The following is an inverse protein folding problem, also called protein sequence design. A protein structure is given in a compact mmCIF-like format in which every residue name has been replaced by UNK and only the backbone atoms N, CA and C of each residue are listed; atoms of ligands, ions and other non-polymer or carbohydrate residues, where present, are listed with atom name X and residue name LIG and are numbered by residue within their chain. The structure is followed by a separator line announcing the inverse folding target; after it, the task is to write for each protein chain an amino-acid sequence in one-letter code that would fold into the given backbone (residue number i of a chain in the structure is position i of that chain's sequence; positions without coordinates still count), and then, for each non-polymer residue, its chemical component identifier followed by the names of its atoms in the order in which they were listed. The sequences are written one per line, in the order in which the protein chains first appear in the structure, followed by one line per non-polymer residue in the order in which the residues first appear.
data_IF_539785132589
#
_entry.id   IF_539785132589
#
_cell.length_a   1.000
_cell.length_b   1.000
_cell.length_c   1.000
_cell.angle_alpha   90.00
_cell.angle_beta   90.00
_cell.angle_gamma   90.00
#
_symmetry.space_group_name_H-M   'P 1'
#
loop_
_entity.id
_entity.type
_entity.pdbx_description
1 polymer ?
#
# COMPACT_ATOMS: atom_id res chain seq x y z
N UNK A 1 -2.50 -12.00 1.29
CA UNK A 1 -3.29 -10.98 2.26
C UNK A 1 -4.58 -11.52 1.98
N UNK A 2 -5.69 -11.30 2.82
CA UNK A 2 -7.44 -11.04 2.56
C UNK A 2 -7.35 -10.37 1.83
N UNK A 3 -8.44 -10.28 0.40
CA UNK A 3 -8.86 -9.29 -0.15
C UNK A 3 -9.87 -10.81 -1.52
N UNK A 4 -10.91 -10.44 -2.09
CA UNK A 4 -11.93 -10.38 -2.47
C UNK A 4 -11.39 -10.97 -3.78
N UNK A 5 -11.62 -12.56 -4.17
CA UNK A 5 -11.49 -12.23 -5.91
C UNK A 5 -12.87 -12.24 -6.38
N UNK A 6 -11.95 -11.91 -7.86
CA UNK A 6 -13.58 -11.16 -9.01
C UNK A 6 -14.67 -12.48 -8.81
N UNK A 7 -14.40 -13.56 -8.79
CA UNK A 7 -15.69 -15.21 -8.18
C UNK A 7 -16.30 -14.74 -6.87
N UNK A 8 -15.79 -14.34 -6.03
CA UNK A 8 -16.74 -13.39 -4.69
C UNK A 8 -17.38 -12.01 -5.22
N UNK A 9 -16.80 -11.45 -5.92
CA UNK A 9 -17.56 -10.41 -6.61
C UNK A 9 -18.94 -10.34 -7.22
N UNK A 10 -18.43 -10.89 -8.08
CA UNK A 10 -19.92 -12.03 -8.76
C UNK A 10 -20.71 -12.69 -8.17
N UNK A 11 -20.29 -13.13 -7.14
CA UNK A 11 -21.17 -14.11 -6.20
C UNK A 11 -22.50 -12.99 -5.41
N UNK A 12 -21.61 -12.22 -4.89
CA UNK A 12 -22.14 -10.65 -4.19
C UNK A 12 -22.79 -10.12 -5.22
N UNK A 13 -22.62 -9.63 -5.91
CA UNK A 13 -23.52 -8.88 -6.92
C UNK A 13 -24.61 -10.01 -7.77
N UNK A 14 -24.53 -11.35 -7.20
CA UNK A 14 -25.47 -12.24 -7.66
C UNK A 14 -26.64 -12.14 -6.63
N UNK A 15 -26.09 -12.12 -5.51
CA UNK A 15 -26.99 -12.32 -4.16
C UNK A 15 -28.10 -10.75 -4.03
N UNK A 16 -27.24 -9.76 -4.12
CA UNK A 16 -27.67 -8.39 -3.88
C UNK A 16 -28.23 -7.91 -5.84
N UNK A 17 -28.40 -8.77 -6.58
CA UNK A 17 -29.62 -8.52 -7.53
C UNK A 17 -28.80 -7.09 -8.48
N UNK A 18 -27.43 -7.15 -8.68
CA UNK A 18 -27.21 -5.33 -8.86
C UNK A 18 -25.72 -6.30 -9.99
N UNK A 19 -25.98 -5.30 -11.30
CA UNK A 19 -24.44 -5.07 -11.75
C UNK A 19 -23.29 -4.04 -11.42
N UNK A 20 -24.35 -3.39 -10.54
CA UNK A 20 -23.20 -2.08 -9.79
C UNK A 20 -21.71 -2.51 -9.35
N UNK A 21 -20.90 -1.82 -9.42
CA UNK A 21 -19.39 -1.91 -9.14
C UNK A 21 -19.72 -2.09 -7.14
N UNK A 22 -18.37 -2.40 -6.43
CA UNK A 22 -18.32 -2.64 -5.35
C UNK A 22 -16.81 -2.01 -5.46
N UNK A 23 -17.58 -1.01 -4.77
CA UNK A 23 -16.27 0.20 -4.48
C UNK A 23 -16.02 0.42 -2.47
N UNK A 24 -14.32 -0.34 -2.51
CA UNK A 24 -14.20 -0.16 -0.93
C UNK A 24 -14.04 1.00 -0.44
N UNK A 25 -15.08 0.94 0.51
CA UNK A 25 -15.07 2.39 1.73
C UNK A 25 -14.18 2.41 2.46
N UNK A 26 -14.11 1.16 3.50
CA UNK A 26 -13.71 1.30 4.77
C UNK A 26 -12.36 0.03 4.75
N UNK A 27 -11.15 -0.19 5.16
CA UNK A 27 -10.86 -1.45 5.51
C UNK A 27 -9.69 -1.12 7.09
N UNK A 28 -10.02 -2.10 7.80
CA UNK A 28 -9.74 -2.48 9.12
C UNK A 28 -7.80 -2.24 8.89
N UNK A 29 -7.49 -2.80 7.97
CA UNK A 29 -5.99 -3.01 8.31
C UNK A 29 -5.13 -1.88 7.56
N UNK A 30 -5.85 -1.06 6.48
CA UNK A 30 -5.32 0.53 6.57
C UNK A 30 -6.20 1.22 7.68
N UNK A 31 -7.35 1.53 7.66
CA UNK A 31 -8.36 2.86 8.51
C UNK A 31 -7.93 2.52 9.75
N UNK A 32 -7.68 1.14 10.37
CA UNK A 32 -8.08 0.73 11.73
C UNK A 32 -9.00 0.14 12.20
N UNK A 33 -9.56 -0.38 13.10
CA UNK A 33 -10.61 -1.07 13.32
C UNK A 33 -11.48 0.02 14.74
N UNK A 34 -12.17 0.75 14.65
CA UNK A 34 -12.73 1.94 15.21
C UNK A 34 -14.60 2.44 14.25
N UNK A 35 -15.18 2.54 15.35
CA UNK A 35 -16.41 2.93 15.55
C UNK A 35 -16.45 4.27 14.65
N UNK A 36 -15.61 5.26 15.64
CA UNK A 36 -15.48 6.75 15.07
C UNK A 36 -14.91 6.47 13.26
N UNK A 37 -13.89 5.61 12.70
CA UNK A 37 -13.06 6.12 11.67
C UNK A 37 -14.29 5.17 10.44
N UNK A 38 -14.86 4.11 11.31
CA UNK A 38 -15.96 3.67 10.29
C UNK A 38 -17.15 4.51 9.87
N UNK A 39 -17.96 5.13 11.07
CA UNK A 39 -18.79 6.11 10.77
C UNK A 39 -18.36 7.37 9.73
N UNK A 40 -16.98 7.93 10.14
CA UNK A 40 -16.63 9.22 9.25
C UNK A 40 -16.41 8.17 7.67
N UNK A 41 -16.38 6.84 6.91
CA UNK A 41 -15.97 6.54 6.08
C UNK A 41 -17.42 6.27 5.49
N UNK A 42 -18.53 5.45 6.71
CA UNK A 42 -19.28 4.72 5.70
C UNK A 42 -20.69 5.30 6.09
N UNK A 43 -20.91 6.47 6.82
CA UNK A 43 -22.49 6.98 7.22
C UNK A 43 -22.73 7.53 5.97
N UNK A 44 -23.83 7.40 5.53
CA UNK A 44 -24.89 8.00 4.35
C UNK A 44 -24.23 7.77 2.95
N UNK A 45 -23.49 6.42 2.90
CA UNK A 45 -23.26 6.21 1.76
C UNK A 45 -24.02 4.76 0.68
N UNK A 46 -25.12 5.02 0.99
CA UNK A 46 -26.37 3.96 0.58
C UNK A 46 -25.95 2.92 0.90
N UNK A 47 -26.10 1.47 -0.25
CA UNK A 47 -26.03 0.12 0.33
C UNK A 47 -25.06 0.05 0.14
N UNK A 48 -24.39 -1.35 1.17
CA UNK A 48 -23.29 -1.26 1.46
C UNK A 48 -22.95 -2.75 1.89
N UNK A 49 -22.00 -3.52 1.38
CA UNK A 49 -21.46 -5.00 1.98
C UNK A 49 -20.28 -4.74 2.61
N UNK A 50 -20.50 -5.73 3.81
CA UNK A 50 -19.45 -5.85 4.80
C UNK A 50 -18.71 -7.34 5.02
N UNK A 51 -17.50 -6.92 4.63
CA UNK A 51 -16.80 -8.61 4.83
C UNK A 51 -16.00 -8.78 5.61
N UNK A 52 -15.95 -9.87 6.82
CA UNK A 52 -15.32 -10.54 7.71
C UNK A 52 -14.22 -11.15 7.14
N UNK A 53 -13.32 -11.29 7.78
CA UNK A 53 -12.20 -12.31 7.28
C UNK A 53 -11.46 -12.72 9.19
N UNK A 54 -12.01 -13.57 9.21
CA UNK A 54 -11.90 -14.25 10.73
C UNK A 54 -10.34 -15.12 10.46
N UNK A 55 -9.75 -15.39 11.98
CA UNK A 55 -9.10 -15.97 12.27
C UNK A 55 -8.66 -17.63 11.76
N UNK A 56 -9.76 -18.57 12.09
CA UNK A 56 -10.09 -19.46 11.11
C UNK A 56 -10.18 -19.91 10.12
N UNK A 57 -10.29 -18.98 9.23
CA UNK A 57 -10.45 -18.66 7.81
C UNK A 57 -12.00 -18.65 6.95
N UNK A 58 -12.55 -18.28 8.07
CA UNK A 58 -14.30 -18.27 7.76
C UNK A 58 -14.03 -16.72 6.69
N UNK A 59 -15.11 -16.58 5.88
CA UNK A 59 -15.35 -15.62 5.32
C UNK A 59 -16.72 -15.29 5.41
N UNK A 60 -17.27 -14.41 5.98
CA UNK A 60 -18.53 -14.10 6.02
C UNK A 60 -18.98 -12.32 6.38
N UNK A 61 -20.21 -11.97 6.10
CA UNK A 61 -20.68 -10.68 6.41
C UNK A 61 -21.89 -9.70 6.12
N UNK A 62 -21.92 -9.22 5.65
CA UNK A 62 -23.73 -8.60 5.53
C UNK A 62 -23.57 -7.65 4.36
N UNK A 63 -24.99 -7.44 3.86
CA UNK A 63 -25.32 -6.57 3.07
C UNK A 63 -26.80 -5.38 3.64
N UNK A 64 -26.58 -4.54 3.52
CA UNK A 64 -27.64 -3.39 3.57
C UNK A 64 -27.93 -3.29 2.49
N UNK A 65 -29.12 -2.36 2.23
CA UNK A 65 -29.53 -1.69 1.17
C UNK A 65 -29.68 0.06 1.66
N UNK A 66 -29.78 0.40 3.39
CA UNK A 66 -30.13 1.48 3.71
C UNK A 66 -28.40 2.17 3.93
N UNK A 67 -28.44 3.22 4.57
CA UNK A 67 -27.73 4.16 4.98
C UNK A 67 -26.70 3.84 6.43
N UNK A 68 -25.98 3.44 6.11
CA UNK A 68 -25.18 3.37 8.11
C UNK A 68 -25.51 4.78 8.27
N UNK A 69 -25.37 5.12 10.02
CA UNK A 69 -25.67 5.99 10.23
C UNK A 69 -25.19 6.24 11.87
N UNK A 70 -25.22 7.05 12.84
CA UNK A 70 -24.54 7.63 14.22
C UNK A 70 -25.63 7.93 14.60
N UNK A 71 -26.76 7.52 14.59
CA UNK A 71 -28.01 8.18 15.09
C UNK A 71 -27.92 7.53 16.57
N UNK A 72 -27.84 6.05 17.05
CA UNK A 72 -28.15 5.47 17.82
C UNK A 72 -29.66 4.91 17.96
N UNK A 73 -30.20 4.90 16.69
CA UNK A 73 -31.30 3.55 16.41
C UNK A 73 -30.83 2.85 15.73
N UNK A 74 -31.98 1.78 15.83
CA UNK A 74 -32.68 0.28 14.76
C UNK A 74 -33.68 0.55 13.89
N UNK A 75 -32.89 0.63 13.13
CA UNK A 75 -33.59 0.29 11.78
C UNK A 75 -33.95 -1.07 11.02
N UNK A 76 -34.81 -0.80 10.16
CA UNK A 76 -35.05 -2.35 9.81
C UNK A 76 -35.27 -1.81 8.22
N UNK A 77 -34.55 -3.20 7.50
CA UNK A 77 -33.62 -2.79 5.84
C UNK A 77 -34.39 -4.76 5.32
N UNK A 78 -35.30 -4.05 4.79
CA UNK A 78 -36.14 -5.52 4.05
C UNK A 78 -35.18 -6.36 2.76
N UNK A 79 -34.26 -5.19 2.55
CA UNK A 79 -33.23 -6.42 1.83
C UNK A 79 -32.11 -6.87 2.36
N UNK A 80 -31.94 -6.38 3.46
CA UNK A 80 -30.40 -6.80 4.03
C UNK A 80 -30.65 -8.31 4.42
N UNK A 81 -29.29 -8.77 4.28
CA UNK A 81 -29.05 -10.29 4.38
C UNK A 81 -27.55 -10.32 5.08
N UNK A 82 -27.12 -11.82 5.81
CA UNK A 82 -26.09 -11.92 6.06
C UNK A 82 -25.26 -13.09 4.78
N UNK A 83 -24.37 -13.57 5.30
CA UNK A 83 -24.02 -14.46 4.14
C UNK A 83 -22.20 -15.36 4.36
N UNK A 84 -21.89 -15.97 4.11
CA UNK A 84 -20.63 -16.92 4.76
C UNK A 84 -20.69 -17.47 2.82
N UNK A 85 -19.16 -16.41 2.57
CA UNK A 85 -18.20 -16.80 1.24
C UNK A 85 -17.96 -17.89 1.35
N UNK A 86 -16.31 -18.39 2.54
CA UNK A 86 -15.99 -19.17 2.68
C UNK A 86 -16.42 -20.04 4.49
N UNK A 87 -16.68 -21.34 4.96
CA UNK A 87 -16.63 -21.83 5.95
C UNK A 87 -15.00 -22.30 6.12
N UNK A 88 -14.55 -22.64 7.30
CA UNK A 88 -13.35 -23.33 7.76
C UNK A 88 -13.00 -24.25 6.84
N UNK A 89 -13.96 -25.10 5.96
CA UNK A 89 -13.40 -26.32 5.27
C UNK A 89 -13.25 -25.51 3.68
N UNK A 90 -13.15 -24.24 3.30
CA UNK A 90 -13.01 -23.52 1.83
C UNK A 90 -13.86 -23.62 0.71
N UNK A 91 -14.47 -25.13 0.89
CA UNK A 91 -15.26 -25.77 0.00
C UNK A 91 -16.27 -25.58 -0.45
N UNK A 92 -17.28 -25.02 0.31
CA UNK A 92 -18.79 -24.32 0.34
C UNK A 92 -18.71 -22.76 0.13
N UNK A 93 -19.46 -22.34 -1.38
CA UNK A 93 -20.88 -21.26 -0.77
C UNK A 93 -21.55 -21.57 -0.12
N UNK A 94 -21.76 -21.02 1.01
CA UNK A 94 -23.09 -21.79 1.42
C UNK A 94 -23.64 -20.58 1.85
N UNK A 95 -25.01 -20.26 1.02
CA UNK A 95 -25.73 -19.33 1.12
C UNK A 95 -27.07 -19.54 2.46
N UNK A 96 -26.26 -19.01 3.14
CA UNK A 96 -27.48 -18.79 4.68
C UNK A 96 -28.13 -17.49 4.55
N UNK A 97 -28.94 -17.89 3.59
CA UNK A 97 -30.53 -17.33 3.42
C UNK A 97 -30.91 -17.05 4.82
N UNK A 98 -30.25 -15.96 6.19
CA UNK A 98 -31.30 -16.25 7.86
C UNK A 98 -32.45 -15.26 7.25
N UNK A 99 -33.53 -15.74 6.48
CA UNK A 99 -34.95 -15.00 6.98
C UNK A 99 -35.07 -15.57 8.39
N UNK A 100 -34.74 -14.93 9.67
CA UNK A 100 -35.12 -15.24 10.96
C UNK A 100 -36.40 -15.88 10.96
N UNK A 101 -36.67 -16.85 11.42
CA UNK A 101 -38.12 -17.32 11.74
C UNK A 101 -39.11 -16.75 12.73
N UNK A 102 -38.59 -15.70 13.16
CA UNK A 102 -39.11 -14.96 14.32
C UNK A 102 -39.65 -13.74 13.65
N UNK A 103 -38.77 -12.81 12.64
CA UNK A 103 -38.73 -11.20 12.14
C UNK A 103 -38.39 -11.59 10.62
N UNK A 104 -39.07 -10.80 10.10
CA UNK A 104 -38.91 -11.23 8.16
C UNK A 104 -37.90 -10.12 7.90
N UNK A 105 -37.30 -9.58 8.75
CA UNK A 105 -36.45 -8.31 8.28
C UNK A 105 -35.29 -8.35 9.37
N UNK A 106 -34.48 -8.21 8.80
CA UNK A 106 -33.15 -7.35 9.40
C UNK A 106 -32.95 -6.34 9.82
N UNK A 107 -32.82 -5.84 11.41
CA UNK A 107 -32.64 -4.85 11.81
C UNK A 107 -30.86 -4.40 11.64
N UNK A 108 -30.55 -3.00 11.12
CA UNK A 108 -28.96 -2.54 11.21
C UNK A 108 -29.55 -1.71 12.13
N UNK A 109 -28.31 -1.55 13.28
CA UNK A 109 -28.12 -0.95 14.37
C UNK A 109 -27.02 0.10 14.07
N UNK A 110 -27.80 1.91 14.09
CA UNK A 110 -27.17 2.85 13.90
C UNK A 110 -26.02 3.46 14.90
N UNK A 111 -25.97 2.25 15.87
CA UNK A 111 -24.93 3.07 17.11
C UNK A 111 -23.53 3.52 16.89
N UNK A 112 -23.15 4.80 17.30
CA UNK A 112 -21.96 5.62 17.48
C UNK A 112 -20.66 4.78 17.43
N UNK A 113 -20.88 3.94 18.39
CA UNK A 113 -19.62 2.77 19.31
C UNK A 113 -20.13 1.30 18.64
N UNK A 114 -20.44 1.53 17.29
CA UNK A 114 -20.27 -0.09 16.99
C UNK A 114 -20.23 0.05 15.54
N UNK A 115 -19.35 -0.59 14.73
CA UNK A 115 -19.06 -1.24 13.35
C UNK A 115 -20.48 -1.58 12.70
N UNK A 116 -20.18 -2.04 11.89
CA UNK A 116 -21.45 -2.58 10.80
C UNK A 116 -21.98 -3.88 12.04
N UNK A 117 -23.27 -3.93 11.57
CA UNK A 117 -24.51 -4.15 13.22
C UNK A 117 -25.38 -4.52 12.31
N UNK A 118 -25.88 -5.86 11.95
CA UNK A 118 -26.89 -6.57 11.05
C UNK A 118 -27.59 -7.12 12.04
N UNK A 119 -28.16 -6.83 13.22
CA UNK A 119 -29.23 -7.15 14.21
C UNK A 119 -28.87 -8.51 15.00
N UNK A 120 -28.69 -9.83 13.91
CA UNK A 120 -28.08 -11.01 14.06
C UNK A 120 -26.92 -10.50 14.96
N UNK A 121 -25.39 -10.16 14.19
CA UNK A 121 -24.20 -9.97 14.76
C UNK A 121 -23.61 -8.37 14.72
N UNK A 122 -23.01 -8.13 15.61
CA UNK A 122 -22.17 -7.07 15.09
C UNK A 122 -21.03 -6.77 14.83
N UNK A 123 -20.34 -6.01 14.07
CA UNK A 123 -18.94 -7.13 13.52
C UNK A 123 -17.95 -6.44 14.15
N UNK A 124 -18.07 -4.58 15.23
CA UNK A 124 -17.34 -4.82 16.35
C UNK A 124 -17.86 -3.25 16.89
N UNK A 125 -17.05 -3.34 18.48
CA UNK A 125 -17.79 -2.51 19.46
C UNK A 125 -16.58 -1.90 20.33
N UNK A 126 -16.60 -0.40 20.17
CA UNK A 126 -15.83 0.24 20.54
C UNK A 126 -15.51 -0.05 22.50
N UNK A 127 -14.81 -0.19 23.42
CA UNK A 127 -12.91 -0.17 22.38
C UNK A 127 -12.35 -1.42 21.98
N UNK A 128 -11.89 -1.29 20.98
CA UNK A 128 -11.25 -2.41 20.07
C UNK A 128 -9.76 -2.55 20.09
N UNK A 129 -9.35 -3.72 20.09
CA UNK A 129 -7.54 -4.10 20.03
C UNK A 129 -7.18 -4.40 19.07
N UNK A 130 -5.85 -4.76 19.04
CA UNK A 130 -4.83 -5.29 17.59
C UNK A 130 -3.82 -6.07 18.65
N UNK A 131 -3.64 -7.06 18.64
CA UNK A 131 -2.37 -8.05 19.34
C UNK A 131 -1.92 -9.06 18.16
N UNK A 132 -1.03 -8.50 17.79
CA UNK A 132 0.16 -9.74 16.96
C UNK A 132 -0.60 -9.53 15.57
N UNK A 133 -0.95 -8.84 14.61
CA UNK A 133 -1.62 -8.06 13.50
C UNK A 133 -3.36 -8.80 13.31
N UNK A 134 -3.89 -9.51 14.85
CA UNK A 134 -5.15 -9.75 14.59
C UNK A 134 -6.28 -8.59 15.58
N UNK A 135 -7.41 -8.23 15.30
CA UNK A 135 -7.93 -7.48 15.24
C UNK A 135 -9.05 -8.19 16.31
N UNK A 136 -9.08 -7.93 17.46
CA UNK A 136 -10.16 -8.56 18.34
C UNK A 136 -11.04 -7.81 18.90
N UNK A 137 -12.30 -8.31 17.87
CA UNK A 137 -13.74 -7.55 18.53
C UNK A 137 -14.35 -7.56 19.32
N UNK A 138 -14.76 -6.88 20.12
CA UNK A 138 -16.02 -7.27 20.79
C UNK A 138 -17.00 -7.42 20.38
N UNK A 139 -17.25 -8.23 19.61
CA UNK A 139 -18.60 -8.42 18.41
C UNK A 139 -19.29 -8.92 19.49
N UNK A 140 -20.58 -8.80 18.74
CA UNK A 140 -21.93 -9.56 19.50
C UNK A 140 -22.43 -10.30 18.68
N UNK A 141 -23.13 -11.17 19.09
CA UNK A 141 -24.84 -12.03 18.13
C UNK A 141 -26.00 -12.25 19.16
N UNK A 142 -26.84 -12.25 18.48
CA UNK A 142 -28.23 -11.99 19.13
C UNK A 142 -28.56 -13.81 18.87
N UNK A 143 -28.91 -14.44 20.33
CA UNK A 143 -29.38 -15.88 20.49
C UNK A 143 -30.55 -15.98 19.90
N UNK A 144 -31.40 -15.03 19.91
CA UNK A 144 -32.76 -15.13 19.48
C UNK A 144 -32.69 -15.65 17.45
N UNK A 145 -31.28 -15.69 16.77
CA UNK A 145 -30.76 -15.79 15.60
C UNK A 145 -30.31 -16.85 15.25
N UNK A 146 -29.93 -17.21 13.86
CA UNK A 146 -28.76 -18.21 13.70
C UNK A 146 -27.82 -18.18 14.41
N UNK A 147 -27.04 -19.36 14.72
CA UNK A 147 -25.99 -19.56 15.97
C UNK A 147 -25.21 -19.41 15.15
N UNK A 148 -23.88 -18.19 15.44
CA UNK A 148 -22.41 -17.60 15.32
C UNK A 148 -21.28 -19.12 14.84
N UNK A 149 -22.16 -19.68 15.31
CA UNK A 149 -21.26 -21.58 14.46
C UNK A 149 -21.56 -21.72 13.28
N UNK A 150 -22.55 -21.15 12.74
CA UNK A 150 -22.70 -21.47 11.66
C UNK A 150 -22.18 -20.73 10.77
N UNK A 151 -21.81 -19.56 10.89
CA UNK A 151 -21.21 -18.50 9.77
C UNK A 151 -19.85 -17.84 10.43
N UNK A 152 -19.60 -18.27 11.17
CA UNK A 152 -17.92 -17.31 11.43
C UNK A 152 -17.35 -18.38 12.77
N UNK A 153 -18.03 -20.07 12.71
CA UNK A 153 -16.89 -20.81 13.65
C UNK A 153 -17.57 -20.31 14.88
N UNK A 154 -18.04 -19.11 15.62
CA UNK A 154 -18.44 -18.71 16.85
C UNK A 154 -16.92 -18.25 17.44
N UNK A 155 -16.17 -17.31 15.97
CA UNK A 155 -14.77 -16.56 16.26
C UNK A 155 -15.31 -15.11 15.16
N UNK A 156 -15.03 -14.04 16.44
CA UNK A 156 -15.29 -12.77 15.96
C UNK A 156 -13.97 -12.06 15.73
N UNK A 157 -12.58 -12.57 15.87
CA UNK A 157 -11.49 -12.42 15.73
C UNK A 157 -10.77 -12.23 14.53
N UNK A 158 -10.69 -11.07 14.07
CA UNK A 158 -10.60 -10.62 12.60
C UNK A 158 -9.14 -10.52 11.89
N UNK A 159 -8.77 -11.07 11.17
CA UNK A 159 -7.37 -10.45 10.15
C UNK A 159 -7.83 -9.19 9.10
N UNK A 160 -9.08 -9.32 9.05
CA UNK A 160 -9.17 -8.14 8.10
C UNK A 160 -11.15 -7.55 8.34
N UNK A 161 -11.53 -6.51 8.18
CA UNK A 161 -12.72 -6.46 7.54
C UNK A 161 -12.81 -4.94 6.70
N UNK A 162 -13.69 -5.60 5.84
CA UNK A 162 -13.78 -4.55 4.68
C UNK A 162 -15.29 -3.86 4.23
N UNK A 163 -15.69 -3.14 3.94
CA UNK A 163 -17.15 -2.30 3.59
C UNK A 163 -16.55 -1.73 2.21
N UNK A 164 -17.88 -2.61 1.50
CA UNK A 164 -17.39 -1.87 0.35
C UNK A 164 -19.16 -1.14 -0.01
N UNK A 165 -19.28 0.14 -0.69
CA UNK A 165 -20.15 1.10 -1.12
C UNK A 165 -20.55 0.18 -2.87
N UNK A 166 -21.77 0.13 -3.00
CA UNK A 166 -22.59 0.14 -4.38
C UNK A 166 -22.75 0.65 -5.34
N UNK A 167 -21.72 1.13 -6.16
CA UNK A 167 -21.51 2.23 -6.97
C UNK A 167 -22.54 2.07 -8.70
N UNK A 168 -22.90 2.88 -9.12
CA UNK A 168 -22.72 2.75 -10.89
C UNK A 168 -21.33 3.18 -11.48
N UNK A 169 -20.88 3.71 -11.27
CA UNK A 169 -19.09 3.83 -11.72
C UNK A 169 -18.58 4.11 -10.29
N UNK A 170 -17.30 3.62 -11.03
CA UNK A 170 -15.83 3.76 -9.88
C UNK A 170 -15.30 5.27 -10.00
N UNK A 171 -14.07 5.54 -8.92
CA UNK A 171 -14.00 7.04 -9.00
C UNK A 171 -12.96 7.29 -9.61
N UNK A 172 -12.87 7.22 -11.29
CA UNK A 172 -12.25 7.54 -12.35
C UNK A 172 -12.55 9.13 -12.56
N UNK A 173 -11.67 10.17 -12.59
CA UNK A 173 -11.73 11.12 -13.42
C UNK A 173 -11.42 11.14 -14.85
N UNK A 174 -11.95 12.09 -15.66
CA UNK A 174 -12.01 12.17 -17.25
C UNK A 174 -10.89 12.65 -17.68
N UNK A 175 -10.52 13.64 -17.16
CA UNK A 175 -8.80 14.30 -17.15
C UNK A 175 -7.93 13.73 -15.94
N UNK A 176 -6.47 13.64 -16.62
CA UNK A 176 -5.37 12.91 -15.89
C UNK A 176 -5.16 13.49 -14.83
N UNK A 177 -4.95 13.47 -13.35
CA UNK A 177 -4.19 14.37 -12.54
C UNK A 177 -2.61 14.64 -12.67
N UNK A 178 -2.40 13.91 -13.36
CA UNK A 178 -0.88 13.93 -13.98
C UNK A 178 -0.94 13.21 -15.38
N UNK A 179 -0.23 14.07 -16.00
CA UNK A 179 -0.50 13.72 -18.04
C UNK A 179 0.64 12.53 -17.89
N UNK A 180 0.15 11.94 -18.47
CA UNK A 180 0.93 10.42 -19.06
C UNK A 180 1.99 11.01 -19.99
N UNK A 181 3.25 10.79 -19.60
CA UNK A 181 4.54 10.72 -20.52
C UNK A 181 3.75 9.26 -21.77
N UNK A 182 3.81 9.84 -22.99
CA UNK A 182 3.56 8.95 -24.20
C UNK A 182 4.20 8.24 -24.90
N UNK A 183 6.17 8.23 -24.27
CA UNK A 183 6.93 7.50 -24.60
C UNK A 183 6.58 6.10 -24.57
N UNK A 184 7.80 5.17 -25.17
CA UNK A 184 7.18 3.81 -25.43
C UNK A 184 8.06 3.11 -23.87
N UNK A 185 7.68 2.09 -23.55
CA UNK A 185 8.47 1.58 -22.56
C UNK A 185 9.54 0.95 -23.40
N UNK A 186 9.87 0.60 -23.79
CA UNK A 186 11.04 -0.15 -24.38
C UNK A 186 12.15 1.00 -24.87
N UNK A 187 11.61 2.45 -24.89
CA UNK A 187 12.49 3.77 -25.28
C UNK A 187 13.09 3.93 -23.78
N UNK A 188 12.35 4.09 -22.86
CA UNK A 188 12.26 4.40 -21.73
C UNK A 188 13.41 3.68 -20.87
N UNK A 189 13.32 2.10 -21.27
CA UNK A 189 14.29 0.90 -20.68
C UNK A 189 15.51 1.58 -21.27
N UNK A 190 15.62 1.53 -22.72
CA UNK A 190 16.78 2.19 -23.56
C UNK A 190 17.22 3.40 -22.67
N UNK A 191 16.55 4.57 -22.53
CA UNK A 191 16.83 5.80 -21.92
C UNK A 191 17.88 5.36 -20.61
N UNK A 192 17.30 4.25 -19.73
CA UNK A 192 18.02 3.83 -18.04
C UNK A 192 19.10 3.27 -18.89
N UNK A 193 19.37 2.52 -19.61
CA UNK A 193 20.35 1.52 -20.05
C UNK A 193 21.59 2.37 -20.42
N UNK A 194 21.41 3.10 -21.12
CA UNK A 194 22.50 4.05 -22.03
C UNK A 194 23.12 5.25 -20.91
N UNK A 195 22.14 5.56 -20.13
CA UNK A 195 22.63 6.38 -18.83
C UNK A 195 23.82 6.56 -18.72
N UNK A 196 24.53 7.66 -18.46
CA UNK A 196 25.77 7.72 -17.93
C UNK A 196 25.70 8.99 -17.16
N UNK A 197 26.51 8.89 -15.51
CA UNK A 197 26.31 10.28 -15.05
C UNK A 197 27.60 11.20 -15.89
N UNK A 198 26.75 12.51 -15.62
CA UNK A 198 27.35 13.92 -16.61
C UNK A 198 29.05 13.08 -17.03
N UNK A 199 29.48 13.59 -18.01
CA UNK A 199 30.86 13.56 -18.80
C UNK A 199 31.90 15.04 -17.76
N UNK A 200 32.38 14.63 -17.63
CA UNK A 200 33.58 15.92 -16.66
C UNK A 200 33.80 15.64 -15.13
N UNK A 201 32.79 15.24 -14.60
CA UNK A 201 32.97 14.00 -12.48
C UNK A 201 33.67 12.98 -13.16
N UNK A 202 34.63 12.46 -12.07
CA UNK A 202 34.99 11.04 -11.33
C UNK A 202 34.07 10.07 -11.57
N UNK A 203 32.75 10.33 -11.76
CA UNK A 203 31.28 9.68 -11.52
C UNK A 203 30.86 8.72 -12.47
N UNK A 204 31.13 7.26 -12.34
CA UNK A 204 31.09 6.00 -12.84
C UNK A 204 30.06 5.90 -12.50
N UNK A 205 29.03 5.90 -11.72
CA UNK A 205 27.97 5.67 -11.09
C UNK A 205 27.05 6.41 -10.42
N UNK A 206 26.15 6.82 -10.49
CA UNK A 206 25.19 6.93 -10.11
C UNK A 206 24.55 6.16 -8.54
N UNK A 207 24.32 6.96 -7.48
CA UNK A 207 23.88 5.98 -6.48
C UNK A 207 22.96 6.68 -5.63
N UNK A 208 21.22 6.40 -5.51
CA UNK A 208 19.93 6.02 -5.33
C UNK A 208 19.74 5.91 -3.54
N UNK A 209 20.37 6.59 -2.76
CA UNK A 209 19.85 6.07 -1.08
C UNK A 209 18.11 5.87 -1.17
N UNK A 210 17.53 4.42 -0.23
CA UNK A 210 16.12 4.38 -0.45
C UNK A 210 15.85 3.99 0.62
N UNK A 211 15.30 5.10 1.73
CA UNK A 211 14.50 5.13 3.19
C UNK A 211 13.26 4.75 3.16
N UNK A 212 12.85 4.37 4.24
CA UNK A 212 11.62 3.77 4.60
C UNK A 212 11.10 2.93 5.54
N UNK A 213 9.89 3.11 6.45
CA UNK A 213 9.52 1.80 6.97
C UNK A 213 9.96 0.41 6.75
N UNK A 214 9.75 -0.16 7.54
CA UNK A 214 9.92 -1.64 7.61
C UNK A 214 8.56 -2.22 6.68
N UNK A 215 8.54 -2.98 5.55
CA UNK A 215 7.19 -2.77 4.44
C UNK A 215 6.91 -2.18 3.79
N UNK A 216 7.84 -1.11 4.06
CA UNK A 216 7.30 0.18 2.93
C UNK A 216 7.40 -0.01 1.07
N UNK A 217 8.28 -1.05 1.48
CA UNK A 217 8.69 -2.03 -0.18
C UNK A 217 9.88 -1.84 -0.94
N UNK A 218 10.91 -1.51 -0.28
CA UNK A 218 12.01 -0.57 -0.64
C UNK A 218 12.90 -2.10 -1.55
N UNK A 219 13.24 -2.87 -0.48
CA UNK A 219 13.75 -4.19 -1.50
C UNK A 219 12.83 -4.87 -2.61
N UNK A 220 11.36 -4.39 -2.63
CA UNK A 220 10.51 -5.01 -3.19
C UNK A 220 10.73 -3.73 -4.81
N UNK A 221 11.27 -2.73 -4.79
CA UNK A 221 11.51 -1.66 -5.66
C UNK A 221 12.63 -2.26 -6.03
N UNK A 222 13.27 -2.05 -5.41
CA UNK A 222 14.81 -2.71 -6.01
C UNK A 222 14.68 -4.61 -6.99
N UNK A 223 13.78 -4.86 -6.29
CA UNK A 223 13.50 -6.21 -7.09
C UNK A 223 12.35 -6.23 -8.62
N UNK A 224 11.47 -5.31 -8.37
CA UNK A 224 10.89 -4.55 -9.62
C UNK A 224 11.54 -4.11 -10.84
N UNK A 225 12.45 -3.26 -10.50
CA UNK A 225 13.65 -2.31 -11.35
C UNK A 225 14.75 -3.32 -12.03
N UNK A 226 15.24 -4.32 -11.15
CA UNK A 226 15.87 -5.88 -11.50
C UNK A 226 15.67 -6.76 -12.25
N UNK A 227 13.89 -6.59 -12.06
CA UNK A 227 13.29 -7.72 -13.16
C UNK A 227 12.92 -7.46 -14.66
N UNK A 228 12.83 -6.07 -14.76
CA UNK A 228 12.52 -5.11 -16.29
C UNK A 228 14.01 -5.75 -16.93
N UNK A 229 15.00 -5.46 -16.56
CA UNK A 229 16.21 -5.95 -16.79
C UNK A 229 16.71 -7.32 -16.99
N UNK A 230 16.12 -8.11 -16.15
CA UNK A 230 16.55 -9.27 -16.38
C UNK A 230 15.98 -10.00 -17.04
N UNK A 231 14.31 -9.79 -17.55
CA UNK A 231 13.62 -10.22 -18.52
C UNK A 231 12.40 -10.77 -17.87
N UNK A 232 12.71 -11.11 -16.74
CA UNK A 232 11.47 -11.89 -15.80
C UNK A 232 12.02 -11.72 -14.18
N UNK A 233 10.56 -12.07 -13.55
CA UNK A 233 10.50 -11.51 -12.01
C UNK A 233 11.68 -12.32 -11.53
N UNK A 234 12.34 -11.54 -10.55
CA UNK A 234 12.97 -11.60 -9.54
C UNK A 234 13.09 -11.83 -7.54
N UNK A 235 14.07 -11.88 -7.21
CA UNK A 235 13.56 -11.95 -5.53
C UNK A 235 15.37 -12.00 -5.28
N UNK A 236 16.10 -11.29 -5.70
CA UNK A 236 17.72 -11.02 -4.75
C UNK A 236 17.31 -10.53 -3.72
N UNK A 237 16.75 -9.20 -3.74
CA UNK A 237 16.59 -8.48 -2.26
C UNK A 237 15.47 -9.27 -1.35
N UNK A 238 16.25 -9.63 0.23
CA UNK A 238 15.00 -10.16 0.38
C UNK A 238 13.66 -9.00 0.92
N UNK A 239 12.97 -9.51 0.21
CA UNK A 239 11.50 -8.81 0.73
C UNK A 239 10.18 -10.04 0.87
N UNK A 240 9.30 -9.34 1.52
CA UNK A 240 8.49 -9.92 2.17
C UNK A 240 7.40 -8.88 3.97
N UNK A 241 6.58 -9.70 4.17
CA UNK A 241 6.45 -9.31 5.21
C UNK A 241 6.96 -9.71 6.74
N UNK A 242 7.43 -9.11 7.70
CA UNK A 242 7.62 -9.54 8.97
C UNK A 242 7.42 -8.08 10.13
N UNK A 243 7.60 -8.89 10.98
CA UNK A 243 7.46 -7.38 12.22
C UNK A 243 8.61 -7.02 12.33
N UNK A 244 9.43 -7.50 12.05
CA UNK A 244 11.20 -7.04 11.76
C UNK A 244 11.37 -7.08 10.60
N UNK A 245 12.35 -5.68 10.06
CA UNK A 245 12.99 -5.63 9.39
C UNK A 245 13.75 -7.08 8.48
N UNK A 246 13.47 -7.65 7.49
CA UNK A 246 14.26 -8.57 6.70
C UNK A 246 15.66 -8.13 6.24
N UNK A 247 15.72 -6.29 5.49
CA UNK A 247 17.54 -6.20 5.36
C UNK A 247 17.63 -5.63 6.73
N UNK A 248 18.77 -6.11 7.38
CA UNK A 248 19.47 -5.63 8.70
C UNK A 248 20.60 -5.31 8.43
N UNK A 249 21.27 -4.55 7.25
CA UNK A 249 22.16 -4.30 7.19
C UNK A 249 21.64 -3.13 5.40
N UNK A 250 22.97 -2.15 5.48
CA UNK A 250 23.00 -1.60 3.81
C UNK A 250 23.39 -2.23 3.15
N UNK A 251 22.33 -2.50 1.52
CA UNK A 251 22.96 -2.92 0.76
C UNK A 251 23.12 -2.20 -0.18
N UNK A 252 24.30 -2.30 -1.18
CA UNK A 252 24.30 -1.11 -2.36
C UNK A 252 24.09 -2.68 -3.49
N UNK A 253 22.73 -2.15 -4.50
CA UNK A 253 22.49 -3.29 -5.41
C UNK A 253 23.08 -2.75 -6.99
N UNK A 254 23.74 -3.19 -7.92
CA UNK A 254 23.58 -3.80 -8.84
C UNK A 254 22.68 -3.61 -9.73
N UNK A 255 22.46 -3.16 -10.73
CA UNK A 255 21.41 -3.65 -12.03
C UNK A 255 22.18 -4.07 -13.33
N UNK A 256 21.64 -5.21 -13.89
CA UNK A 256 22.37 -5.48 -14.98
C UNK A 256 21.13 -6.11 -16.00
N UNK A 257 21.75 -5.81 -17.08
CA UNK A 257 20.98 -6.15 -18.56
C UNK A 257 21.75 -7.02 -19.26
N UNK A 258 21.85 -8.59 -19.27
CA UNK A 258 22.78 -9.70 -19.58
C UNK A 258 24.26 -9.22 -19.08
N UNK A 259 24.81 -9.32 -19.78
CA UNK A 259 26.42 -8.67 -19.00
C UNK A 259 26.56 -7.57 -19.25
N UNK A 260 26.35 -6.54 -19.47
CA UNK A 260 26.34 -5.23 -19.57
C UNK A 260 25.97 -4.77 -18.08
N UNK A 261 26.43 -4.40 -16.96
CA UNK A 261 26.04 -3.19 -15.53
C UNK A 261 25.56 -2.16 -16.34
N UNK A 262 24.56 -1.67 -15.71
CA UNK A 262 24.00 -0.15 -15.39
C UNK A 262 24.73 0.82 -14.80
N UNK A 263 24.81 2.34 -15.46
CA UNK A 263 25.63 3.07 -14.44
C UNK A 263 25.02 3.72 -13.24
N UNK A 264 24.09 2.97 -12.94
CA UNK A 264 23.08 3.82 -11.25
C UNK A 264 23.25 2.37 -10.39
N UNK A 265 23.40 2.09 -8.95
CA UNK A 265 23.08 1.55 -7.85
C UNK A 265 21.82 1.52 -7.17
N UNK A 266 21.30 0.72 -6.75
CA UNK A 266 20.36 1.07 -5.87
C UNK A 266 20.22 0.76 -4.05
N UNK A 267 20.65 1.66 -3.21
CA UNK A 267 21.09 1.49 -1.78
C UNK A 267 19.73 1.16 -0.77
N UNK A 268 19.74 -0.03 -0.66
CA UNK A 268 18.79 -0.35 0.34
C UNK A 268 19.44 -0.36 1.92
N UNK A 269 18.12 0.28 2.65
CA UNK A 269 18.66 0.21 4.10
C UNK A 269 17.88 -0.18 5.34
N UNK A 270 18.02 -0.48 6.24
CA UNK A 270 17.07 -1.44 7.22
C UNK A 270 15.85 -0.70 6.91
N UNK A 271 14.62 -0.87 7.52
CA UNK A 271 13.45 -0.18 7.57
C UNK A 271 13.69 0.75 8.67
N UNK A 272 13.45 1.99 8.73
CA UNK A 272 12.47 2.66 10.04
C UNK A 272 11.34 2.01 10.89
N UNK A 273 11.56 2.06 12.23
CA UNK A 273 10.65 1.84 13.41
C UNK A 273 10.76 2.67 13.88
N UNK A 274 9.54 2.47 14.77
CA UNK A 274 9.00 3.55 15.72
C UNK A 274 9.67 4.04 16.70
N UNK A 275 10.00 2.79 17.40
CA UNK A 275 10.78 2.76 18.74
C UNK A 275 12.70 2.73 18.63
N UNK A 276 12.96 2.35 17.31
CA UNK A 276 14.40 2.60 16.75
C UNK A 276 14.47 3.76 16.48
N UNK A 277 14.96 4.91 17.12
CA UNK A 277 15.87 6.08 16.19
C UNK A 277 16.44 5.89 14.73
N UNK A 278 16.88 6.15 14.70
CA UNK A 278 18.07 6.46 13.25
C UNK A 278 18.87 7.32 14.01
N UNK A 279 20.47 7.08 13.93
CA UNK A 279 21.60 8.04 14.66
C UNK A 279 22.20 8.90 13.26
N UNK A 280 22.16 10.02 13.42
CA UNK A 280 22.53 10.73 12.67
C UNK A 280 23.87 10.04 11.48
N UNK A 281 24.88 9.85 12.78
CA UNK A 281 25.91 9.61 12.02
C UNK A 281 25.95 8.97 10.68
N UNK A 282 25.41 7.44 11.94
CA UNK A 282 24.93 6.10 10.12
C UNK A 282 24.31 6.50 9.08
N UNK A 283 23.61 7.87 8.88
CA UNK A 283 22.72 8.61 7.79
C UNK A 283 24.05 8.87 7.13
N UNK A 284 24.49 10.40 8.36
CA UNK A 284 25.56 11.10 7.19
C UNK A 284 26.67 10.45 6.78
N UNK A 285 27.13 8.81 7.83
CA UNK A 285 28.15 7.92 6.77
C UNK A 285 27.59 6.97 5.42
N UNK A 286 26.23 7.23 5.67
CA UNK A 286 25.63 6.68 3.89
C UNK A 286 25.65 7.35 3.18
N UNK A 287 25.15 8.87 3.22
CA UNK A 287 24.67 9.78 2.16
C UNK A 287 26.36 9.92 1.87
N UNK A 288 27.63 10.46 2.33
CA UNK A 288 28.94 10.17 2.60
C UNK A 288 29.73 9.57 1.91
N UNK A 289 29.43 7.89 1.69
CA UNK A 289 29.46 7.14 1.03
C UNK A 289 30.42 6.08 1.66
N UNK A 290 30.59 6.51 3.10
CA UNK A 290 31.57 5.93 4.08
C UNK A 290 31.13 4.74 4.74
N UNK A 291 30.20 4.05 4.45
CA UNK A 291 29.62 2.29 4.25
C UNK A 291 29.95 1.34 4.03
N UNK A 292 30.46 0.32 4.92
CA UNK A 292 30.76 -1.22 4.49
C UNK A 292 30.27 -1.73 3.43
N UNK A 293 30.32 -1.66 2.23
CA UNK A 293 29.55 -2.92 1.42
C UNK A 293 30.13 -4.46 1.87
N UNK A 294 29.27 -5.09 1.66
CA UNK A 294 29.00 -6.58 2.41
C UNK A 294 30.40 -7.37 1.65
N UNK A 295 31.51 -6.74 1.23
CA UNK A 295 32.35 -7.59 0.26
C UNK A 295 34.12 -6.52 0.42
N UNK A 296 33.76 -5.55 1.60
CA UNK A 296 35.10 -4.57 1.14
C UNK A 296 35.33 -3.90 3.49
N UNK A 297 35.65 -5.02 4.07
CA UNK A 297 36.24 -4.01 5.14
C UNK A 297 37.61 -3.46 5.20
N UNK A 298 37.61 -1.89 5.19
CA UNK A 298 38.92 -1.24 4.99
C UNK A 298 38.78 -0.06 3.92
N UNK A 299 38.98 1.00 4.20
CA UNK A 299 38.93 2.42 3.42
C UNK A 299 37.82 3.21 3.73
N UNK A 300 37.77 4.40 4.11
CA UNK A 300 37.13 5.48 3.84
C UNK A 300 37.76 5.66 2.77
N UNK A 301 36.35 5.73 1.68
CA UNK A 301 36.71 6.29 0.08
C UNK A 301 36.61 7.58 -0.03
N UNK A 302 37.30 8.48 -0.42
CA UNK A 302 36.58 10.00 -0.22
C UNK A 302 36.41 10.10 -1.60
N UNK A 303 36.07 9.35 -2.34
CA UNK A 303 35.26 9.07 -4.00
C UNK A 303 34.31 9.72 -4.17
N UNK A 304 33.88 10.78 -5.00
CA UNK A 304 32.65 11.29 -5.55
C UNK A 304 31.53 10.19 -5.92
N UNK A 305 32.63 8.97 -6.36
CA UNK A 305 31.28 7.86 -6.45
C UNK A 305 31.29 7.23 -5.86
N UNK A 306 31.32 7.00 -4.38
CA UNK A 306 31.09 6.62 -3.51
C UNK A 306 29.18 7.49 -2.23
N UNK A 307 29.58 8.75 -2.96
CA UNK A 307 28.26 9.23 -2.31
C UNK A 307 26.93 9.42 -3.12
N UNK A 308 26.36 9.58 -2.37
CA UNK A 308 24.63 9.36 -2.86
C UNK A 308 24.11 10.68 -3.60
N UNK A 309 23.74 10.06 -4.64
CA UNK A 309 23.33 11.49 -5.14
C UNK A 309 22.30 11.64 -5.56
N UNK A 310 21.29 10.68 -5.22
CA UNK A 310 19.76 10.67 -4.52
C UNK A 310 18.97 10.24 -3.91
N UNK A 311 18.13 11.38 -3.31
CA UNK A 311 17.24 10.46 -1.48
C UNK A 311 16.00 9.52 -2.17
N UNK A 312 15.52 8.64 -2.06
CA UNK A 312 14.47 8.42 -2.33
C UNK A 312 13.32 7.44 -0.91
N UNK A 313 12.59 8.65 -0.63
CA UNK A 313 11.69 8.11 0.53
C UNK A 313 10.72 6.80 -0.04
N UNK A 314 10.71 5.76 0.18
CA UNK A 314 10.13 4.78 -0.28
C UNK A 314 8.50 4.66 0.88
N UNK A 315 7.42 5.25 0.80
CA UNK A 315 6.62 5.04 1.60
C UNK A 315 5.41 4.18 0.98
N UNK A 316 4.64 3.21 1.68
CA UNK A 316 3.32 2.46 1.41
C UNK A 316 2.40 3.72 1.56
N UNK A 317 1.72 3.48 0.52
CA UNK A 317 0.59 4.28 0.20
C UNK A 317 -0.78 3.80 0.70
N UNK A 318 -0.85 2.88 1.47
CA UNK A 318 -1.92 2.64 2.27
C UNK A 318 -1.89 2.96 3.77
N UNK A 319 -0.61 3.51 3.96
CA UNK A 319 -0.09 3.55 5.44
C UNK A 319 -0.18 5.48 5.67
N UNK A 320 -0.40 5.78 5.12
CA UNK A 320 0.17 7.74 4.70
C UNK A 320 -1.00 8.18 6.03
N UNK A 321 -2.41 7.74 5.88
CA UNK A 321 -2.77 8.45 7.27
C UNK A 321 -2.40 8.04 8.57
N UNK A 322 -1.89 6.60 9.01
CA UNK A 322 -1.36 6.44 10.10
C UNK A 322 -0.39 6.62 10.11
N UNK A 323 0.42 6.87 9.69
CA UNK A 323 1.90 7.76 9.79
C UNK A 323 2.42 8.01 10.97
N UNK A 324 2.92 7.40 11.84
CA UNK A 324 3.33 8.01 13.12
C UNK A 324 4.79 9.32 13.09
N UNK A 325 4.39 10.34 13.95
CA UNK A 325 5.17 11.43 14.25
C UNK A 325 6.65 10.66 14.47
N UNK A 326 6.73 10.08 15.17
CA UNK A 326 8.30 9.36 14.99
C UNK A 326 9.02 8.73 13.75
N UNK A 327 8.15 8.59 12.94
CA UNK A 327 8.55 8.11 11.30
C UNK A 327 8.79 9.53 11.07
N UNK A 328 8.00 10.42 10.90
CA UNK A 328 7.97 11.67 10.29
C UNK A 328 9.01 12.37 10.68
N UNK A 329 9.34 12.75 11.85
CA UNK A 329 10.70 12.84 12.75
C UNK A 329 12.15 12.41 11.82
N UNK A 330 12.35 11.02 11.71
CA UNK A 330 13.34 10.45 11.05
C UNK A 330 13.56 10.84 9.35
N UNK A 331 12.23 11.37 8.68
CA UNK A 331 12.05 11.63 7.02
C UNK A 331 12.65 12.86 7.01
N UNK A 332 12.57 13.40 8.20
CA UNK A 332 12.82 15.36 8.55
C UNK A 332 14.28 15.36 8.96
N UNK A 333 14.70 14.73 9.80
CA UNK A 333 16.18 14.35 9.94
C UNK A 333 17.30 14.14 8.80
N UNK A 334 16.50 13.29 7.71
CA UNK A 334 17.46 12.80 6.74
C UNK A 334 17.41 13.68 5.96
N UNK A 335 16.25 14.24 5.51
CA UNK A 335 15.42 15.28 4.42
C UNK A 335 17.09 16.52 5.10
N UNK A 336 17.08 16.69 6.04
CA UNK A 336 17.78 17.88 6.34
C UNK A 336 19.36 17.57 6.02
N UNK A 337 19.98 16.39 6.27
CA UNK A 337 21.20 15.77 6.56
C UNK A 337 21.00 15.46 4.49
N UNK A 338 20.10 15.67 3.74
CA UNK A 338 20.79 15.46 2.25
C UNK A 338 20.46 16.85 1.59
N UNK A 339 19.76 17.77 2.33
CA UNK A 339 19.85 19.37 1.83
C UNK A 339 20.89 19.71 2.11
N UNK A 340 21.55 19.17 3.18
CA UNK A 340 23.05 19.86 3.71
C UNK A 340 24.04 19.49 2.71
N UNK A 341 23.91 18.61 1.91
CA UNK A 341 24.67 18.34 0.75
C UNK A 341 24.52 18.22 -1.17
N UNK A 342 23.59 19.47 -0.71
CA UNK A 342 22.69 19.20 -2.13
C UNK A 342 21.87 18.26 -2.78
N UNK A 343 21.69 16.97 -1.92
CA UNK A 343 20.91 16.02 -2.29
C UNK A 343 19.88 15.74 -2.44
N UNK A 344 19.09 16.25 -4.01
CA UNK A 344 17.77 15.88 -4.37
C UNK A 344 17.18 14.72 -3.80
N UNK A 345 15.61 14.92 -3.54
CA UNK A 345 14.80 14.03 -2.55
C UNK A 345 13.50 13.28 -3.27
N UNK A 346 13.23 12.55 -3.90
CA UNK A 346 11.90 11.42 -4.32
C UNK A 346 11.10 11.09 -3.19
N UNK A 347 9.63 10.69 -3.49
CA UNK A 347 9.06 9.98 -3.06
C UNK A 347 8.46 8.49 -4.23
N UNK A 348 9.14 7.64 -3.63
CA UNK A 348 8.43 6.82 -4.44
C UNK A 348 7.12 5.87 -3.43
N UNK A 349 5.90 6.28 -3.96
CA UNK A 349 4.71 5.80 -3.36
C UNK A 349 4.64 4.42 -3.77
N UNK A 350 4.82 3.24 -2.92
CA UNK A 350 4.46 1.93 -3.53
C UNK A 350 2.90 1.64 -2.76
N UNK A 351 2.61 0.47 -3.46
CA UNK A 351 1.31 -0.36 -3.42
C UNK A 351 -0.13 0.34 -3.95
N UNK A 352 0.40 1.54 -5.05
CA UNK A 352 -0.71 2.15 -5.28
C UNK A 352 -2.01 1.53 -5.61
N UNK A 353 -1.81 -0.05 -5.97
CA UNK A 353 -2.93 -1.20 -6.10
C UNK A 353 -3.54 -1.60 -5.02
N UNK A 354 -3.45 -1.11 -3.95
CA UNK A 354 -4.17 -1.02 -2.78
C UNK A 354 -4.94 -0.03 -2.48
N UNK A 355 -4.38 1.49 -2.76
CA UNK A 355 -5.01 2.31 -2.71
C UNK A 355 -6.46 2.10 -2.90
N UNK A 356 -6.87 1.88 -4.43
CA UNK A 356 -7.86 2.36 -4.99
C UNK A 356 -8.13 1.24 -6.15
N UNK A 357 -9.05 0.50 -5.85
CA UNK A 357 -9.83 -0.72 -6.63
C UNK A 357 -9.84 -0.46 -8.20
N UNK A 358 -9.99 0.50 -8.51
CA UNK A 358 -9.72 0.81 -9.83
C UNK A 358 -8.12 0.88 -10.75
N UNK A 359 -7.31 0.91 -10.09
CA UNK A 359 -5.70 0.97 -9.87
C UNK A 359 -5.66 -0.32 -9.83
N UNK A 360 -5.87 -1.31 -8.84
CA UNK A 360 -6.04 -2.85 -8.90
C UNK A 360 -6.59 -3.57 -10.07
N UNK A 361 -7.65 -2.91 -10.16
CA UNK A 361 -8.27 -3.76 -11.61
C UNK A 361 -7.41 -3.77 -13.26
N UNK A 362 -7.05 -2.37 -12.92
CA UNK A 362 -6.24 -1.95 -14.01
C UNK A 362 -5.14 -0.57 -14.09
N UNK A 363 -3.89 -1.02 -13.58
CA UNK A 363 -2.88 -0.01 -13.05
C UNK A 363 -2.23 1.39 -14.47
N UNK A 364 -3.21 0.98 -15.59
CA UNK A 364 -3.34 2.16 -16.38
C UNK A 364 -4.40 3.15 -16.15
N UNK A 365 -5.10 2.97 -15.03
CA UNK A 365 -5.75 4.01 -14.21
C UNK A 365 -5.49 4.41 -13.18
N UNK A 366 -4.03 4.93 -13.19
CA UNK A 366 -3.19 5.24 -11.96
C UNK A 366 -3.17 6.61 -11.69
N UNK A 367 -2.79 7.34 -13.28
CA UNK A 367 -3.04 9.29 -13.54
C UNK A 367 -4.83 9.57 -12.86
N UNK A 368 -5.82 8.19 -12.99
CA UNK A 368 -7.02 8.86 -13.81
C UNK A 368 -7.53 8.50 -11.69
N UNK A 369 -7.13 7.73 -10.96
CA UNK A 369 -7.70 7.35 -9.77
C UNK A 369 -7.35 8.76 -9.05
N UNK A 370 -9.01 9.17 -8.30
CA UNK A 370 -8.86 10.46 -7.35
C UNK A 370 -8.32 9.82 -6.15
N UNK A 371 -8.33 8.61 -5.29
CA UNK A 371 -8.06 8.39 -4.38
C UNK A 371 -6.01 8.05 -4.63
N UNK A 372 -5.60 8.08 -5.84
CA UNK A 372 -4.08 7.96 -5.45
C UNK A 372 -4.27 9.68 -5.75
N UNK A 373 -4.39 10.34 -6.66
CA UNK A 373 -4.58 11.43 -6.48
C UNK A 373 -4.32 12.19 -4.52
N UNK A 374 -5.49 12.14 -3.92
CA UNK A 374 -5.47 12.24 -2.32
C UNK A 374 -4.08 11.78 -1.89
N UNK A 375 -3.63 10.84 -1.93
CA UNK A 375 -2.70 10.41 -1.09
C UNK A 375 -1.75 10.90 -1.37
N UNK A 376 -1.28 10.90 -3.14
CA UNK A 376 -0.03 12.14 -3.45
C UNK A 376 -0.04 13.36 -2.99
N UNK A 377 -1.13 13.83 -2.84
CA UNK A 377 -1.13 15.19 -2.09
C UNK A 377 -0.87 15.44 -0.78
N UNK A 378 -1.42 14.35 0.16
CA UNK A 378 -0.99 14.32 0.86
C UNK A 378 0.06 13.90 1.88
N UNK A 379 1.11 12.81 1.14
CA UNK A 379 2.13 12.47 1.08
C UNK A 379 3.19 13.89 1.05
N UNK A 380 2.57 14.41 -0.05
CA UNK A 380 3.67 15.91 -0.68
C UNK A 380 3.72 16.99 0.48
N UNK A 381 2.17 17.27 0.77
CA UNK A 381 2.46 17.76 2.55
C UNK A 381 2.64 17.36 3.69
N UNK A 382 2.85 16.10 3.75
CA UNK A 382 3.85 15.74 4.93
C UNK A 382 4.83 15.59 5.43
N UNK A 383 5.67 15.29 3.97
CA UNK A 383 6.67 15.12 4.00
C UNK A 383 7.31 16.71 3.36
N UNK A 384 6.97 17.36 2.59
CA UNK A 384 7.20 19.06 2.09
C UNK A 384 8.13 18.86 1.18
N UNK A 385 7.69 17.51 -0.01
CA UNK A 385 8.39 17.47 -1.49
C UNK A 385 7.05 18.13 -2.41
N UNK A 386 7.43 18.84 -3.52
CA UNK A 386 6.43 19.27 -4.56
C UNK A 386 5.30 17.42 -4.85
N UNK A 387 4.44 18.09 -5.30
CA UNK A 387 3.40 17.11 -6.04
C UNK A 387 4.44 16.28 -6.85
N UNK A 388 5.16 16.85 -7.92
CA UNK A 388 5.90 16.46 -8.90
C UNK A 388 6.98 15.30 -8.84
N UNK A 389 7.45 15.34 -7.19
CA UNK A 389 8.51 14.66 -6.68
C UNK A 389 7.58 13.01 -6.20
N UNK A 390 6.65 12.98 -6.04
CA UNK A 390 6.19 12.12 -5.34
C UNK A 390 6.02 11.46 -7.17
N UNK A 391 6.19 9.70 -7.01
CA UNK A 391 6.58 9.11 -8.21
C UNK A 391 5.63 7.99 -7.60
N UNK A 392 4.42 7.11 -8.26
CA UNK A 392 3.46 6.44 -7.63
C UNK A 392 3.69 4.97 -8.71
N UNK A 393 4.21 3.74 -7.68
CA UNK A 393 4.67 2.67 -8.40
C UNK A 393 3.66 1.64 -7.46
N UNK A 394 3.82 0.40 -8.40
CA UNK A 394 3.14 -0.71 -7.62
C UNK A 394 4.59 -1.95 -8.36
N UNK A 395 4.68 -2.41 -7.72
CA UNK A 395 5.92 -3.58 -7.23
C UNK A 395 5.30 -4.76 -7.48
N UNK A 396 6.31 -5.61 -8.22
CA UNK A 396 5.65 -7.21 -8.59
C UNK A 396 5.43 -7.73 -7.22
N UNK A 397 4.65 -8.61 -6.36
CA UNK A 397 4.35 -9.45 -5.51
C UNK A 397 3.60 -10.56 -5.94
N UNK A 398 2.47 -10.31 -6.49
CA UNK A 398 1.94 -11.85 -6.66
C UNK A 398 2.37 -11.91 -8.11
N UNK A 399 2.93 -11.36 -9.23
CA UNK A 399 2.87 -11.73 -10.20
C UNK A 399 4.06 -12.54 -10.81
N UNK A 400 3.99 -13.72 -11.52
CA UNK A 400 5.38 -14.41 -11.65
C UNK A 400 6.21 -13.95 -13.08
N UNK A 401 5.39 -13.18 -14.21
CA UNK A 401 5.72 -12.68 -15.04
C UNK A 401 5.36 -11.12 -15.43
N UNK A 402 6.65 -10.67 -16.25
CA UNK A 402 6.45 -9.10 -16.26
C UNK A 402 5.68 -8.64 -17.16
N UNK A 403 5.24 -7.46 -16.50
CA UNK A 403 3.70 -6.99 -16.84
C UNK A 403 4.06 -5.30 -17.18
N UNK A 404 4.41 -5.37 -18.84
CA UNK A 404 4.36 -3.88 -19.51
C UNK A 404 4.13 -2.28 -18.23
N UNK A 405 2.75 -1.77 -18.14
CA UNK A 405 2.45 -1.28 -17.35
C UNK A 405 3.48 -0.88 -15.76
N UNK A 406 3.63 -2.11 -15.04
CA UNK A 406 4.64 -2.40 -13.79
C UNK A 406 6.28 -1.54 -14.38
N UNK A 407 6.31 -2.51 -15.10
CA UNK A 407 7.32 -1.98 -15.87
C UNK A 407 7.99 -0.47 -16.25
N UNK A 408 6.34 -0.17 -17.36
CA UNK A 408 6.76 1.27 -17.11
C UNK A 408 6.85 2.37 -16.23
N UNK A 409 5.99 2.25 -15.32
CA UNK A 409 6.04 3.36 -13.89
C UNK A 409 7.33 2.89 -13.22
N UNK A 410 7.89 1.95 -12.91
CA UNK A 410 9.13 1.56 -12.01
C UNK A 410 10.09 2.10 -12.87
N UNK A 411 10.31 1.66 -14.75
CA UNK A 411 11.35 2.96 -15.38
C UNK A 411 11.08 4.14 -14.85
N UNK A 412 10.13 4.47 -15.55
CA UNK A 412 9.84 6.35 -15.09
C UNK A 412 10.25 6.84 -14.09
N UNK A 413 10.08 6.15 -12.49
CA UNK A 413 10.37 6.08 -11.50
C UNK A 413 11.86 6.35 -11.17
N UNK A 414 12.50 5.53 -11.65
CA UNK A 414 14.10 5.27 -12.25
C UNK A 414 14.33 6.23 -13.15
N UNK A 415 14.10 6.78 -13.76
CA UNK A 415 14.76 7.71 -15.02
C UNK A 415 14.50 9.18 -14.27
N UNK A 416 13.21 9.39 -13.42
CA UNK A 416 13.30 10.51 -12.80
C UNK A 416 14.21 11.06 -11.87
N UNK A 417 14.49 9.85 -11.19
CA UNK A 417 15.61 9.81 -10.16
C UNK A 417 17.26 10.06 -10.87
N UNK A 418 17.38 9.15 -11.82
CA UNK A 418 18.80 9.71 -12.26
C UNK A 418 18.72 11.31 -13.30
N UNK A 419 17.93 11.74 -13.36
CA UNK A 419 17.39 12.97 -13.70
C UNK A 419 17.76 14.00 -12.74
N UNK A 420 17.27 13.93 -11.68
CA UNK A 420 17.56 14.26 -10.25
C UNK A 420 18.90 14.50 -9.78
N UNK A 421 19.56 12.97 -9.75
CA UNK A 421 20.72 12.85 -9.84
C UNK A 421 21.56 13.70 -10.33
N UNK A 422 21.58 14.05 -11.43
CA UNK A 422 22.12 14.68 -12.61
C UNK A 422 22.49 15.95 -12.27
N UNK A 423 21.37 16.21 -11.95
CA UNK A 423 21.41 18.36 -11.33
C UNK A 423 22.16 17.99 -9.95
N UNK A 424 22.65 17.38 -9.13
CA UNK A 424 23.29 16.68 -8.12
C UNK A 424 24.53 17.49 -8.84
N UNK A 425 24.91 16.29 -10.18
CA UNK A 425 25.85 16.20 -10.05
C UNK A 425 26.73 17.64 -10.91
N UNK A 426 25.29 18.35 -11.73
CA UNK A 426 25.83 19.59 -12.44
C UNK A 426 26.39 20.50 -11.07
N UNK A 427 25.48 21.02 -9.88
CA UNK A 427 26.06 21.47 -9.17
C UNK A 427 27.46 21.30 -8.08
N UNK A 428 27.59 20.10 -8.23
CA UNK A 428 28.80 19.81 -7.34
C UNK A 428 30.48 19.92 -8.73
N UNK A 429 30.15 20.01 -9.86
CA UNK A 429 30.75 20.33 -10.96
C UNK A 429 31.21 22.37 -10.94
N UNK A 430 29.85 22.68 -10.64
CA UNK A 430 30.05 24.38 -10.79
C UNK A 430 30.85 24.52 -9.77
N UNK A 431 30.81 24.05 -8.54
CA UNK A 431 31.45 24.25 -7.47
C UNK A 431 33.25 24.24 -7.19
#
# INVERSE_FOLDING_TARGET
MATLTESDKTQLRTWINTTKHLKRIYKATIDGLSADVFHKKCDNKGATVTICWNTDGCVFGGYTAIDWKSTNTIVQDTSAFIFTLYGTNKTTYTNMWVQSSLRSQIQIYQYPTQGPSFGIFVCFKDPTSKTNGVFQSNGAYNSDYVSPATYCNNNFNYREVEVYQIVDKLDVVDEPWRQEIQEKTATIKKTVEDYKPIQGGDVDQCRILMVGCVGAGKSSYFNTINSVFRGHVTSQAAAGSAEHSLTTKFRSYQIRNGSKYLKVRLCDTRGLEESQGVDPEDITAMLDGHMPNKYSVGYLSVYLNDKIHCSAFIIDGTSVDVMNESILTQFKMIQKLANQRGIPQVIILTKVDEISQEVKENLSKLFYSREVAEVVDKVSQLIGLPRGHVLPVKNYEKETELNETVDRYALLSLQQMLRFADDCLYDLLDD
#
